data_IF_903676986908
#
_entry.id   IF_903676986908
#
_cell.length_a   1.000
_cell.length_b   1.000
_cell.length_c   1.000
_cell.angle_alpha   90.00
_cell.angle_beta   90.00
_cell.angle_gamma   90.00
#
_symmetry.space_group_name_H-M   'P 1'
#
loop_
_entity.id
_entity.type
_entity.pdbx_description
1 polymer ?
#
# COMPACT_ATOMS: atom_id res chain seq x y z
N UNK A 1 -5.27 -7.26 16.26
CA UNK A 1 -4.21 -8.54 15.87
C UNK A 1 -3.56 -8.58 14.61
N UNK A 2 -4.20 -8.45 13.80
CA UNK A 2 -3.54 -8.32 12.72
C UNK A 2 -2.11 -7.37 12.14
N UNK A 3 -1.98 -6.42 12.50
CA UNK A 3 -0.51 -5.12 12.83
C UNK A 3 0.20 -6.05 13.78
N UNK A 4 -0.34 -6.53 15.05
CA UNK A 4 0.57 -7.71 15.77
C UNK A 4 1.10 -8.19 15.38
N UNK A 5 0.66 -9.10 14.54
CA UNK A 5 0.99 -10.34 13.65
C UNK A 5 2.51 -9.95 12.57
N UNK A 6 2.00 -9.02 11.89
CA UNK A 6 2.77 -8.10 10.77
C UNK A 6 3.89 -7.71 11.39
N UNK A 7 4.20 -7.17 12.74
CA UNK A 7 4.94 -6.34 14.31
C UNK A 7 5.59 -7.61 14.34
N UNK A 8 5.11 -8.94 14.63
CA UNK A 8 6.10 -9.67 15.06
C UNK A 8 6.87 -10.92 14.06
N UNK A 9 6.03 -11.05 13.11
CA UNK A 9 6.79 -11.34 11.94
C UNK A 9 7.89 -10.39 10.86
N UNK A 10 7.40 -9.13 11.23
CA UNK A 10 8.10 -8.66 9.97
C UNK A 10 8.73 -6.97 11.21
N UNK A 11 9.32 -7.48 11.69
CA UNK A 11 10.57 -6.51 12.96
C UNK A 11 9.67 -5.28 12.45
N UNK A 12 11.10 -4.64 11.26
CA UNK A 12 10.78 -3.62 10.78
C UNK A 12 9.42 -2.62 9.70
N UNK A 13 8.29 -3.55 9.89
CA UNK A 13 7.56 -3.05 9.36
C UNK A 13 6.49 -2.38 10.30
N UNK A 14 6.94 -1.85 11.87
CA UNK A 14 6.19 -1.50 12.86
C UNK A 14 6.67 0.21 12.38
N UNK A 15 7.39 0.29 11.32
CA UNK A 15 7.50 1.84 10.65
C UNK A 15 7.12 2.29 10.13
N UNK A 16 6.26 1.45 9.18
CA UNK A 16 5.80 1.44 7.81
C UNK A 16 4.00 1.68 8.41
N UNK A 17 3.83 2.44 9.68
CA UNK A 17 2.67 2.58 9.76
C UNK A 17 2.45 4.12 9.75
N UNK A 18 2.48 4.64 9.09
CA UNK A 18 2.21 6.11 8.32
C UNK A 18 1.07 6.12 7.56
N UNK A 19 0.52 7.61 7.69
CA UNK A 19 -0.47 8.04 6.42
C UNK A 19 0.19 8.74 5.56
N UNK A 20 -0.25 8.65 4.16
CA UNK A 20 -0.18 9.00 3.08
C UNK A 20 -1.67 10.39 2.56
N UNK A 21 -1.07 10.70 1.99
CA UNK A 21 -1.95 12.24 1.51
C UNK A 21 -1.70 12.09 0.24
N UNK A 22 -3.04 12.08 -0.59
CA UNK A 22 -3.12 12.30 -1.95
C UNK A 22 -3.83 13.87 -2.24
N UNK A 23 -2.82 14.08 -3.45
CA UNK A 23 -3.88 15.56 -3.67
C UNK A 23 -4.14 15.18 -5.30
N UNK A 24 -5.58 15.18 -5.17
CA UNK A 24 -6.78 14.71 -6.51
C UNK A 24 -5.90 15.94 -7.36
N UNK A 25 -5.44 17.58 -7.37
CA UNK A 25 -5.45 18.10 -8.43
C UNK A 25 -4.58 17.42 -9.07
N UNK A 26 -2.84 17.08 -8.22
CA UNK A 26 -2.05 16.90 -9.16
C UNK A 26 -1.21 15.55 -9.08
N UNK A 27 -3.09 14.43 -9.12
CA UNK A 27 -2.64 13.60 -8.83
C UNK A 27 -1.52 12.35 -8.09
N UNK A 28 -0.92 12.92 -6.63
CA UNK A 28 -0.12 12.60 -6.51
C UNK A 28 0.07 12.09 -5.20
N UNK A 29 0.80 11.59 -4.33
CA UNK A 29 0.92 11.55 -3.01
C UNK A 29 1.82 12.48 -2.64
N UNK A 30 1.58 13.07 -2.23
CA UNK A 30 2.72 14.49 -1.25
C UNK A 30 3.95 13.65 -0.70
N UNK A 31 4.77 14.27 -0.46
CA UNK A 31 5.69 13.92 0.93
C UNK A 31 5.77 14.98 1.50
N UNK A 32 5.08 13.99 3.06
CA UNK A 32 4.42 14.67 4.06
C UNK A 32 6.11 15.63 5.01
N UNK A 33 5.95 16.66 4.78
CA UNK A 33 6.56 17.83 4.79
C UNK A 33 5.93 18.79 6.54
N UNK A 34 6.53 18.84 7.63
CA UNK A 34 6.18 18.68 8.89
C UNK A 34 5.35 20.43 8.50
N UNK A 35 5.15 21.13 7.83
CA UNK A 35 4.53 22.47 7.82
C UNK A 35 3.47 21.80 6.25
N UNK A 36 3.17 20.61 6.11
CA UNK A 36 1.58 20.85 5.00
C UNK A 36 0.61 21.23 6.10
N UNK A 37 -0.16 21.88 5.39
CA UNK A 37 -1.85 21.59 5.63
C UNK A 37 -2.51 20.53 4.42
N UNK A 38 -2.83 19.47 5.91
CA UNK A 38 -3.24 18.07 5.04
C UNK A 38 -5.11 18.12 5.18
N UNK A 39 -5.57 19.40 5.48
CA UNK A 39 -6.75 19.18 5.32
C UNK A 39 -7.23 19.27 4.05
N UNK A 40 -6.69 19.43 3.03
CA UNK A 40 -7.10 19.70 1.24
C UNK A 40 -6.83 18.34 0.70
N UNK A 41 -6.03 17.24 1.43
CA UNK A 41 -5.85 15.70 1.09
C UNK A 41 -6.68 15.20 1.15
N UNK A 42 -6.47 14.28 0.60
CA UNK A 42 -7.44 12.60 0.87
C UNK A 42 -6.35 11.67 1.91
N UNK A 43 -6.52 11.92 2.91
CA UNK A 43 -5.87 10.81 3.64
C UNK A 43 -5.99 9.38 3.84
N UNK A 44 -5.12 8.70 3.33
CA UNK A 44 -5.45 7.10 3.62
C UNK A 44 -4.11 6.65 3.98
N UNK A 45 -4.72 5.15 5.31
CA UNK A 45 -4.00 5.01 5.93
C UNK A 45 -3.94 3.16 5.88
N UNK A 46 -2.59 3.30 4.99
CA UNK A 46 -1.99 1.79 5.05
C UNK A 46 -1.59 1.36 6.01
N UNK A 47 -2.02 0.34 6.57
CA UNK A 47 -1.61 -0.74 8.05
C UNK A 47 -0.06 -0.85 7.11
N UNK A 48 0.60 -1.34 8.01
CA UNK A 48 1.96 -1.63 8.09
C UNK A 48 2.58 -3.07 6.82
N UNK A 49 1.41 -3.85 6.97
CA UNK A 49 1.35 -5.21 6.13
C UNK A 49 0.72 -4.28 4.36
N UNK A 50 -0.06 -3.45 4.14
CA UNK A 50 -0.12 -2.71 2.89
C UNK A 50 0.87 -2.54 2.12
N UNK A 51 1.50 -1.51 2.81
CA UNK A 51 2.74 -1.04 2.32
C UNK A 51 3.67 -1.93 2.08
N UNK A 52 4.09 -3.10 2.78
CA UNK A 52 4.97 -4.19 2.17
C UNK A 52 4.74 -4.60 1.05
N UNK A 53 3.10 -5.19 0.73
CA UNK A 53 2.43 -5.49 -0.20
C UNK A 53 2.99 -4.58 -1.20
N UNK A 54 2.46 -3.62 -1.29
CA UNK A 54 2.58 -2.24 -2.19
C UNK A 54 3.81 -2.19 -3.01
N UNK A 55 5.23 -2.48 -2.20
CA UNK A 55 6.63 -2.33 -2.16
C UNK A 55 6.78 -3.67 -3.17
N UNK A 56 6.37 -4.75 -2.61
CA UNK A 56 6.92 -5.51 -3.26
C UNK A 56 5.97 -6.03 -5.06
N UNK A 57 5.12 -5.14 -5.14
CA UNK A 57 4.15 -5.22 -6.06
C UNK A 57 5.04 -3.93 -7.16
N UNK A 58 5.25 -3.05 -6.63
CA UNK A 58 6.12 -1.79 -7.03
C UNK A 58 7.79 -2.18 -7.97
N UNK A 59 8.01 -3.29 -6.90
CA UNK A 59 9.54 -3.41 -7.03
C UNK A 59 9.30 -4.68 -8.52
N UNK A 60 8.67 -5.77 -8.41
CA UNK A 60 8.27 -6.38 -9.26
C UNK A 60 7.64 -5.96 -10.88
N UNK A 61 6.86 -4.52 -10.47
CA UNK A 61 6.42 -3.85 -12.17
C UNK A 61 7.53 -3.03 -12.52
N UNK A 62 8.50 -2.56 -11.85
CA UNK A 62 9.86 -1.96 -12.36
C UNK A 62 10.44 -2.63 -13.23
N UNK A 63 10.88 -4.22 -12.71
CA UNK A 63 11.10 -5.24 -13.33
C UNK A 63 10.99 -5.94 -14.44
N UNK A 64 10.09 -5.93 -14.77
CA UNK A 64 9.13 -5.97 -16.05
C UNK A 64 8.64 -7.42 -16.16
N UNK A 65 8.84 -8.18 -15.12
CA UNK A 65 8.42 -9.21 -14.58
C UNK A 65 6.73 -8.86 -14.14
N UNK A 66 5.70 -8.83 -14.80
CA UNK A 66 4.42 -8.34 -14.64
C UNK A 66 3.73 -9.27 -13.76
N UNK A 67 3.92 -9.33 -12.03
CA UNK A 67 3.12 -10.59 -11.79
C UNK A 67 2.66 -9.71 -10.49
N UNK A 68 1.22 -9.11 -11.27
CA UNK A 68 -0.37 -8.80 -10.84
C UNK A 68 -1.05 -7.94 -11.57
N UNK A 69 -2.10 -8.18 -12.68
CA UNK A 69 -2.82 -7.23 -12.99
C UNK A 69 -4.29 -7.36 -12.55
N UNK A 70 -3.91 -6.03 -11.78
CA UNK A 70 -5.05 -5.75 -10.94
C UNK A 70 -5.23 -4.13 -11.81
N UNK A 71 -4.41 -3.53 -12.13
CA UNK A 71 -4.36 -2.12 -12.82
C UNK A 71 -4.07 -2.41 -14.17
N UNK A 72 -4.82 -2.85 -15.06
CA UNK A 72 -4.55 -2.18 -16.81
C UNK A 72 -4.37 -0.90 -17.00
N UNK A 73 -4.38 -0.63 -18.30
CA UNK A 73 -3.95 1.15 -18.70
C UNK A 73 -5.45 1.28 -18.60
N UNK A 74 -5.77 2.45 -18.36
CA UNK A 74 -6.44 3.52 -18.47
C UNK A 74 -7.39 3.37 -16.96
N UNK A 75 -7.12 3.29 -15.95
CA UNK A 75 -7.90 3.60 -14.78
C UNK A 75 -8.48 4.84 -14.40
N UNK A 76 -9.83 4.56 -14.89
CA UNK A 76 -10.78 6.03 -14.96
C UNK A 76 -10.48 6.62 -13.56
N UNK A 77 -11.16 7.48 -13.41
CA UNK A 77 -11.07 8.22 -11.96
C UNK A 77 -11.75 7.37 -10.92
N UNK A 78 -13.10 7.30 -11.75
CA UNK A 78 -13.96 6.55 -10.72
C UNK A 78 -13.24 4.83 -9.99
N UNK A 79 -12.70 4.57 -10.81
CA UNK A 79 -11.93 3.54 -10.83
C UNK A 79 -10.51 3.80 -10.33
N UNK A 80 -10.36 4.88 -9.90
CA UNK A 80 -9.28 5.32 -8.71
C UNK A 80 -9.74 5.63 -7.03
N UNK A 81 -10.99 6.40 -7.44
CA UNK A 81 -11.81 6.82 -5.92
C UNK A 81 -12.76 5.34 -5.77
N UNK A 82 -12.88 4.10 -6.27
CA UNK A 82 -13.33 3.46 -5.82
C UNK A 82 -11.91 2.34 -5.23
N UNK A 83 -10.93 2.33 -5.52
CA UNK A 83 -9.78 1.73 -5.17
C UNK A 83 -9.38 2.84 -3.76
N UNK A 84 -9.83 4.02 -3.51
CA UNK A 84 -9.49 4.68 -2.19
C UNK A 84 -10.76 4.31 -1.61
N UNK A 85 -12.16 4.28 -1.80
CA UNK A 85 -13.06 3.85 -1.35
C UNK A 85 -12.77 2.12 -0.38
N UNK A 86 -12.68 1.20 -1.84
CA UNK A 86 -11.94 -0.18 -1.26
C UNK A 86 -10.74 0.00 0.07
N UNK A 87 -9.93 0.56 -0.28
CA UNK A 87 -8.80 0.47 0.33
C UNK A 87 -9.20 0.97 2.12
N UNK A 88 -9.95 1.77 2.15
CA UNK A 88 -10.58 2.51 3.52
C UNK A 88 -11.74 1.37 4.36
N UNK A 89 -12.75 1.14 3.36
CA UNK A 89 -13.48 0.26 3.53
C UNK A 89 -12.71 -1.21 4.17
N UNK A 90 -11.54 -1.63 3.51
CA UNK A 90 -10.52 -2.60 3.56
C UNK A 90 -10.20 -2.80 5.07
N UNK A 91 -9.90 -1.53 5.65
CA UNK A 91 -8.86 -1.36 6.03
C UNK A 91 -10.30 -0.71 7.79
N UNK A 92 -11.08 -0.96 7.54
CA UNK A 92 -12.54 -0.99 8.32
C UNK A 92 -12.93 -2.17 8.77
N UNK A 93 -12.77 -2.96 7.72
CA UNK A 93 -13.42 -4.12 7.72
C UNK A 93 -12.75 -5.21 8.29
N UNK A 94 -11.45 -5.58 8.34
CA UNK A 94 -10.17 -6.22 9.38
C UNK A 94 -10.22 -5.92 10.77
N UNK A 95 -11.04 -5.17 11.26
CA UNK A 95 -10.56 -4.70 12.58
C UNK A 95 -11.21 -6.11 13.49
N UNK A 96 -11.91 -7.07 12.62
CA UNK A 96 -12.86 -7.79 13.54
C UNK A 96 -13.09 -9.26 12.54
N UNK A 97 -12.30 -9.73 12.03
CA UNK A 97 -11.83 -10.85 11.70
C UNK A 97 -11.11 -12.28 12.23
N UNK A 98 -12.12 -12.94 12.80
CA UNK A 98 -11.52 -14.32 13.60
C UNK A 98 -10.44 -15.26 12.03
N UNK A 99 -10.98 -15.20 10.98
CA UNK A 99 -10.84 -16.05 9.93
C UNK A 99 -9.45 -15.67 9.53
N UNK A 100 -9.07 -13.99 9.06
CA UNK A 100 -7.92 -13.72 8.43
C UNK A 100 -6.93 -14.33 9.41
N UNK A 101 -6.80 -13.76 10.52
CA UNK A 101 -5.75 -14.82 11.22
C UNK A 101 -5.08 -15.80 11.07
N UNK A 102 -5.52 -16.76 10.90
CA UNK A 102 -5.63 -18.07 10.79
C UNK A 102 -4.93 -18.09 9.50
N UNK A 103 -5.64 -17.66 8.01
CA UNK A 103 -4.73 -17.17 7.13
C UNK A 103 -3.29 -16.77 7.29
N UNK A 104 -3.45 -16.00 7.62
CA UNK A 104 -1.78 -14.69 7.54
C UNK A 104 -0.74 -15.74 8.58
N UNK A 105 -1.37 -16.82 9.51
CA UNK A 105 -0.72 -17.83 10.08
C UNK A 105 -0.21 -19.32 9.38
N UNK A 106 -1.39 -19.35 8.30
CA UNK A 106 -1.24 -21.00 8.09
C UNK A 106 -0.49 -21.03 6.56
N UNK A 107 -1.16 -19.63 5.74
CA UNK A 107 -1.28 -20.10 4.66
C UNK A 107 -0.45 -18.59 4.00
N UNK A 108 -0.05 -17.93 3.95
CA UNK A 108 0.70 -16.09 4.38
C UNK A 108 2.13 -16.72 4.02
N UNK A 109 2.21 -17.08 6.07
CA UNK A 109 3.45 -17.35 5.80
C UNK A 109 4.48 -18.00 5.24
N UNK A 110 3.68 -19.25 4.17
CA UNK A 110 4.45 -20.42 4.19
C UNK A 110 4.76 -20.20 2.33
N UNK A 111 4.19 -18.73 1.93
CA UNK A 111 3.99 -18.54 0.60
C UNK A 111 5.19 -18.07 0.21
N UNK A 112 5.50 -18.70 -1.01
CA UNK A 112 6.85 -18.91 -1.74
C UNK A 112 7.24 -16.86 -1.81
N UNK A 113 6.45 -15.87 -2.36
CA UNK A 113 6.64 -14.76 -2.21
C UNK A 113 7.01 -14.11 -0.60
N UNK A 114 6.94 -14.75 0.56
CA UNK A 114 7.13 -14.09 1.40
C UNK A 114 8.75 -13.87 1.46
N UNK A 115 9.67 -14.48 0.44
CA UNK A 115 10.81 -14.05 0.80
C UNK A 115 11.27 -12.68 -0.62
N UNK A 116 10.40 -11.97 -1.05
CA UNK A 116 10.58 -10.88 -1.70
C UNK A 116 9.90 -10.03 -0.93
N UNK A 117 9.15 -9.92 0.34
CA UNK A 117 8.55 -9.25 1.10
C UNK A 117 9.99 -8.53 1.61
N UNK A 118 10.12 -6.63 1.43
CA UNK A 118 11.12 -5.78 1.46
C UNK A 118 10.77 -5.17 2.49
N UNK A 119 10.82 -5.33 4.29
CA UNK A 119 10.69 -4.64 5.44
C UNK A 119 11.55 -3.09 5.90
N UNK A 120 12.50 -3.16 4.98
CA UNK A 120 13.01 -1.54 5.02
C UNK A 120 13.25 -1.07 3.98
N UNK A 121 11.71 -0.56 3.84
CA UNK A 121 11.31 0.32 3.20
C UNK A 121 11.37 1.96 3.96
N UNK A 122 11.98 2.83 2.64
CA UNK A 122 12.55 4.00 3.19
C UNK A 122 10.76 4.86 2.42
N UNK A 123 10.46 5.72 3.57
CA UNK A 123 9.33 6.32 3.32
C UNK A 123 8.94 7.27 1.71
N UNK A 124 10.20 7.67 1.58
CA UNK A 124 10.00 8.52 0.83
C UNK A 124 10.21 8.02 -0.54
N UNK A 125 11.22 6.98 -0.68
CA UNK A 125 10.82 5.87 -1.91
C UNK A 125 10.14 5.62 -2.27
N UNK A 126 9.31 4.62 -1.26
CA UNK A 126 8.12 4.59 -1.71
C UNK A 126 6.83 5.22 -1.93
N UNK A 127 7.01 6.04 -1.89
CA UNK A 127 6.60 7.34 -2.11
C UNK A 127 6.59 7.98 -3.47
N UNK A 128 7.54 8.11 -3.49
CA UNK A 128 8.13 8.23 -4.92
C UNK A 128 7.97 7.50 -6.09
N UNK A 129 8.07 5.56 -5.89
CA UNK A 129 7.53 4.35 -6.88
C UNK A 129 6.22 4.64 -7.18
N UNK A 130 5.47 4.49 -6.15
CA UNK A 130 3.45 4.71 -5.79
C UNK A 130 3.27 5.54 -6.74
N UNK A 131 3.86 7.20 -6.65
CA UNK A 131 3.50 8.06 -8.03
C UNK A 131 3.81 7.71 -9.03
N UNK A 132 4.93 7.28 -8.92
CA UNK A 132 5.33 6.65 -11.06
C UNK A 132 4.30 5.45 -11.11
N UNK A 133 4.01 4.64 -10.16
CA UNK A 133 3.07 3.24 -10.75
C UNK A 133 2.32 4.15 -11.13
N UNK A 134 1.11 4.95 -10.20
CA UNK A 134 -0.06 5.91 -10.84
C UNK A 134 -0.12 6.28 -11.70
N UNK A 135 1.29 7.25 -12.11
CA UNK A 135 1.51 7.71 -12.93
C UNK A 135 1.49 6.67 -14.79
N UNK A 136 2.36 5.72 -14.30
CA UNK A 136 2.05 4.68 -15.47
C UNK A 136 0.75 3.87 -16.01
N UNK A 137 0.19 3.89 -14.58
CA UNK A 137 -1.11 2.99 -14.66
C UNK A 137 -2.26 3.75 -15.30
N UNK A 138 -2.15 5.42 -14.94
CA UNK A 138 -3.21 6.49 -15.32
C UNK A 138 -2.93 7.32 -16.63
N UNK A 139 -1.53 7.31 -17.41
CA UNK A 139 -1.35 7.94 -18.53
C UNK A 139 -1.42 9.39 -18.38
N UNK A 140 -0.88 10.10 -17.29
CA UNK A 140 -0.59 11.26 -16.85
C UNK A 140 0.36 11.71 -16.98
#
# INVERSE_FOLDING_TARGET
EIINFFNEKFPQSKTLNFNLYYNSSTRQFIFDDQNTDHSQFIEVNYPNFEILLLDTYISLFTQGDNYCPAFWNNCSEESLDSFFSGAKEFSDTWRGEENVLSFLQNDFINNQCISLLNTEIDRTQFIADLNILIRELTNN
#
